data_IF_965857149152
#
_entry.id   IF_965857149152
#
_cell.length_a   1.000
_cell.length_b   1.000
_cell.length_c   1.000
_cell.angle_alpha   90.00
_cell.angle_beta   90.00
_cell.angle_gamma   90.00
#
_symmetry.space_group_name_H-M   'P 1'
#
loop_
_entity.id
_entity.type
_entity.pdbx_description
1 polymer ?
#
# COMPACT_ATOMS: atom_id res chain seq x y z
N UNK A 1 -7.85 -7.63 -10.89
CA UNK A 1 -7.72 -8.38 -9.59
C UNK A 1 -7.16 -9.93 -9.39
N UNK A 2 -6.97 -10.29 -10.48
CA UNK A 2 -7.10 -11.95 -10.47
C UNK A 2 -6.09 -12.92 -11.03
N UNK A 3 -5.14 -12.21 -11.25
CA UNK A 3 -4.42 -13.34 -12.06
C UNK A 3 -2.55 -13.29 -11.70
N UNK A 4 -2.78 -12.57 -10.45
CA UNK A 4 -1.35 -12.77 -9.90
C UNK A 4 -1.09 -14.49 -9.42
N UNK A 5 0.46 -14.43 -9.88
CA UNK A 5 0.80 -16.07 -9.81
C UNK A 5 1.83 -16.05 -8.59
N UNK A 6 2.10 -17.18 -7.88
CA UNK A 6 3.26 -17.91 -7.22
C UNK A 6 4.55 -17.00 -8.04
N UNK A 7 5.39 -15.98 -7.03
CA UNK A 7 6.76 -15.50 -7.55
C UNK A 7 6.30 -14.31 -8.46
N UNK A 8 5.48 -14.14 -8.50
CA UNK A 8 5.32 -12.34 -8.85
C UNK A 8 5.73 -11.54 -7.75
N UNK A 9 6.51 -10.55 -8.01
CA UNK A 9 6.69 -9.27 -7.46
C UNK A 9 5.67 -8.40 -7.30
N UNK A 10 5.17 -8.01 -6.17
CA UNK A 10 4.11 -6.68 -5.15
C UNK A 10 4.61 -5.58 -5.51
N UNK A 11 4.06 -4.56 -6.05
CA UNK A 11 4.91 -3.41 -6.42
C UNK A 11 3.09 -2.68 -5.76
N UNK A 12 4.05 -1.08 -5.20
CA UNK A 12 3.09 0.13 -5.05
C UNK A 12 3.67 1.62 -5.61
N UNK A 13 2.06 2.29 -5.94
CA UNK A 13 2.85 3.82 -6.24
C UNK A 13 3.32 4.36 -4.88
N UNK A 14 3.64 5.41 -5.53
CA UNK A 14 3.54 6.91 -4.20
C UNK A 14 4.21 6.48 -2.93
N UNK A 15 3.27 7.11 -1.86
CA UNK A 15 3.38 6.72 -0.65
C UNK A 15 2.33 6.22 -0.08
N UNK A 16 2.51 5.22 1.18
CA UNK A 16 1.21 4.94 1.80
C UNK A 16 0.91 5.10 3.16
N UNK A 17 -0.57 5.59 3.34
CA UNK A 17 -0.89 6.23 5.09
C UNK A 17 -1.02 7.94 5.04
N UNK A 18 -0.47 8.12 3.66
CA UNK A 18 -1.17 9.89 3.51
C UNK A 18 -2.54 10.31 3.32
N UNK A 19 -3.18 9.23 3.13
CA UNK A 19 -4.99 9.42 3.53
C UNK A 19 -5.47 9.34 4.29
N UNK A 20 -5.06 8.29 5.47
CA UNK A 20 -5.59 8.07 6.85
C UNK A 20 -4.87 9.26 7.86
N UNK A 21 -3.87 9.85 8.14
CA UNK A 21 -3.22 10.48 8.24
C UNK A 21 -3.69 11.72 8.24
N UNK A 22 -4.10 12.08 6.93
CA UNK A 22 -4.20 13.16 6.55
C UNK A 22 -6.40 13.27 7.40
N UNK A 23 -6.72 12.04 7.22
CA UNK A 23 -8.32 12.32 7.84
C UNK A 23 -7.83 12.82 9.28
N UNK A 24 -6.79 12.08 10.02
CA UNK A 24 -6.45 12.38 11.57
C UNK A 24 -6.20 13.51 11.47
N UNK A 25 -5.27 14.49 10.72
CA UNK A 25 -5.02 15.05 11.35
C UNK A 25 -5.96 16.22 11.05
N UNK A 26 -6.59 16.29 9.49
CA UNK A 26 -7.92 17.28 9.64
C UNK A 26 -8.72 16.97 11.13
N UNK A 27 -9.18 16.29 11.81
CA UNK A 27 -10.39 15.55 12.77
C UNK A 27 -9.53 15.94 14.08
N UNK A 28 -8.25 16.33 14.27
CA UNK A 28 -7.43 16.67 15.30
C UNK A 28 -6.94 15.65 16.00
N UNK A 29 -7.02 14.05 15.35
CA UNK A 29 -6.69 13.10 15.88
C UNK A 29 -4.56 12.72 15.76
N UNK A 30 -4.21 13.92 15.34
CA UNK A 30 -2.98 13.55 14.51
C UNK A 30 -2.06 15.60 15.47
N UNK A 31 -0.84 15.07 16.18
CA UNK A 31 -1.11 16.71 16.60
C UNK A 31 1.07 16.32 16.59
N UNK A 32 0.99 17.51 16.92
CA UNK A 32 3.00 17.47 16.47
C UNK A 32 3.64 17.62 15.28
N UNK A 33 2.97 18.09 14.06
CA UNK A 33 3.23 18.05 12.98
C UNK A 33 3.87 19.83 12.33
N UNK A 34 4.63 19.91 12.15
CA UNK A 34 4.44 21.33 11.33
C UNK A 34 3.59 21.72 10.67
N UNK A 35 2.95 23.20 10.41
CA UNK A 35 1.98 23.26 9.26
C UNK A 35 1.74 22.92 8.09
N UNK A 36 3.60 22.97 7.21
CA UNK A 36 3.55 22.24 6.06
C UNK A 36 3.25 20.47 5.85
N UNK A 37 3.99 19.97 7.06
CA UNK A 37 3.59 18.78 7.13
C UNK A 37 2.24 18.20 7.01
N UNK A 38 1.13 19.00 7.68
CA UNK A 38 0.03 18.60 8.34
C UNK A 38 -0.86 18.84 7.06
N UNK A 39 -0.26 20.39 6.55
CA UNK A 39 -1.14 20.51 5.41
C UNK A 39 -1.16 19.15 3.81
N UNK A 40 0.38 19.09 3.79
CA UNK A 40 0.01 17.79 2.96
C UNK A 40 0.03 16.92 3.21
N UNK A 41 -0.26 16.49 4.51
CA UNK A 41 -1.41 14.96 4.31
C UNK A 41 -2.87 15.43 4.02
N UNK A 42 -3.63 16.35 4.85
CA UNK A 42 -4.89 16.89 4.58
C UNK A 42 -4.87 16.82 3.13
N UNK A 43 -4.11 17.06 2.34
CA UNK A 43 -4.10 17.86 0.95
C UNK A 43 -3.94 16.30 0.10
N UNK A 44 -3.78 15.18 0.20
CA UNK A 44 -3.30 14.15 -0.09
C UNK A 44 -4.67 13.51 0.15
N UNK A 45 -5.42 13.73 1.18
CA UNK A 45 -6.89 13.16 1.69
C UNK A 45 -7.52 13.54 0.81
N UNK A 46 -7.45 14.86 0.93
CA UNK A 46 -8.85 15.61 0.18
C UNK A 46 -8.86 15.55 -1.41
N UNK A 47 -7.92 15.82 -1.72
CA UNK A 47 -7.67 15.31 -3.34
C UNK A 47 -6.44 14.40 -3.46
N UNK A 48 -7.04 13.29 -3.75
CA UNK A 48 -5.97 12.15 -4.37
C UNK A 48 -5.48 12.69 -5.73
N UNK A 49 -4.27 12.41 -6.24
CA UNK A 49 -3.82 11.82 -7.08
C UNK A 49 -3.95 10.62 -8.25
N UNK A 50 -4.77 10.44 -8.88
CA UNK A 50 -5.11 8.93 -9.54
C UNK A 50 -3.62 8.87 -10.79
N UNK A 51 -2.86 7.62 -10.71
CA UNK A 51 -1.97 6.98 -11.27
C UNK A 51 -2.59 7.04 -12.67
N UNK A 52 -3.44 7.23 -13.61
CA UNK A 52 -3.73 7.20 -14.73
C UNK A 52 -2.65 6.39 -15.57
N UNK A 53 -1.79 7.51 -15.83
CA UNK A 53 -0.39 7.59 -16.20
C UNK A 53 0.69 6.38 -16.17
N UNK A 54 0.31 5.63 -15.26
CA UNK A 54 1.06 4.47 -14.46
C UNK A 54 0.42 3.66 -15.45
N UNK A 55 -0.92 3.31 -14.31
CA UNK A 55 -1.96 2.64 -15.16
C UNK A 55 -1.99 1.99 -16.52
N UNK A 56 -2.02 2.91 -17.58
CA UNK A 56 -1.79 2.54 -19.06
C UNK A 56 -0.58 2.15 -19.34
N UNK A 57 0.52 2.50 -18.64
CA UNK A 57 1.91 1.68 -19.01
C UNK A 57 1.80 0.35 -18.27
N UNK A 58 1.03 -0.34 -17.44
CA UNK A 58 1.11 -0.96 -16.80
C UNK A 58 0.31 -2.23 -17.55
N UNK A 59 -0.46 -1.85 -18.86
CA UNK A 59 -1.58 -3.07 -19.22
C UNK A 59 -0.75 -4.23 -20.11
N UNK A 60 -0.84 -5.71 -19.46
CA UNK A 60 0.16 -6.09 -20.21
C UNK A 60 1.98 -6.31 -19.34
N UNK A 61 1.99 -5.80 -18.26
CA UNK A 61 2.87 -6.17 -17.87
C UNK A 61 2.44 -6.36 -15.78
N UNK A 62 1.41 -5.70 -15.69
CA UNK A 62 0.84 -6.29 -14.16
C UNK A 62 0.24 -7.41 -14.84
N UNK A 63 0.14 -8.88 -13.93
CA UNK A 63 -0.76 -9.94 -13.94
C UNK A 63 -1.98 -9.53 -12.94
N UNK A 64 -2.07 -8.64 -11.87
CA UNK A 64 -3.37 -8.20 -11.03
C UNK A 64 -2.71 -6.45 -11.03
N UNK A 65 -4.26 -5.95 -10.71
CA UNK A 65 -4.23 -4.11 -10.31
C UNK A 65 -5.13 -3.80 -9.54
N UNK A 66 -4.96 -3.07 -8.69
CA UNK A 66 -6.43 -2.42 -7.90
C UNK A 66 -5.68 -0.93 -6.97
N UNK A 67 -6.63 -0.39 -6.91
CA UNK A 67 -6.15 1.19 -6.42
C UNK A 67 -6.81 0.45 -4.90
N UNK A 68 -5.52 1.57 -3.89
CA UNK A 68 -5.87 1.42 -2.57
C UNK A 68 -6.27 2.10 -1.65
N UNK A 69 -7.71 1.69 -1.82
CA UNK A 69 -8.93 3.00 -1.45
C UNK A 69 -8.68 2.17 -0.09
N UNK A 70 -9.50 0.89 0.49
CA UNK A 70 -9.70 0.24 1.91
C UNK A 70 -8.69 0.17 2.74
N UNK A 71 -7.18 0.22 2.38
CA UNK A 71 -5.60 -0.13 2.69
C UNK A 71 -4.65 -1.15 2.45
N UNK A 72 -3.75 -0.67 2.31
CA UNK A 72 -2.74 -1.43 1.85
C UNK A 72 -2.96 -3.26 2.01
N UNK A 73 -3.17 -3.47 3.08
CA UNK A 73 -3.21 -5.11 3.59
C UNK A 73 -4.90 -5.75 3.04
N UNK A 74 -6.21 -4.43 3.01
CA UNK A 74 -7.06 -4.89 2.83
C UNK A 74 -7.17 -5.38 1.21
N UNK A 75 -6.79 -4.38 0.51
CA UNK A 75 -6.65 -4.40 -0.71
C UNK A 75 -5.58 -5.28 -1.51
N UNK A 76 -4.76 -6.04 -0.98
CA UNK A 76 -3.78 -6.97 -1.01
C UNK A 76 -4.37 -8.13 -0.58
N UNK A 77 -5.11 -8.16 0.20
CA UNK A 77 -5.91 -9.54 0.49
C UNK A 77 -6.71 -9.72 -0.96
N UNK A 78 -7.53 -8.63 -0.77
CA UNK A 78 -8.53 -8.63 -2.48
C UNK A 78 -7.82 -9.46 -3.82
N UNK A 79 -6.90 -8.85 -4.22
CA UNK A 79 -5.60 -9.81 -4.83
C UNK A 79 -5.25 -10.83 -4.50
N UNK A 80 -4.74 -11.69 -3.12
CA UNK A 80 -4.69 -12.57 -2.74
C UNK A 80 -6.14 -13.54 -3.16
N UNK A 81 -7.12 -12.89 -2.49
CA UNK A 81 -8.52 -13.94 -2.88
C UNK A 81 -8.69 -14.54 -4.26
N UNK A 82 -9.19 -12.95 -5.15
CA UNK A 82 -9.38 -13.14 -6.40
C UNK A 82 -8.20 -14.01 -7.04
N UNK A 83 -7.09 -14.09 -6.40
CA UNK A 83 -6.18 -15.07 -7.68
C UNK A 83 -5.84 -16.34 -7.27
N UNK A 84 -6.29 -16.76 -5.97
CA UNK A 84 -6.17 -17.68 -5.05
C UNK A 84 -4.43 -18.35 -4.77
N UNK A 85 -3.53 -16.74 -3.97
CA UNK A 85 -2.10 -16.79 -3.85
C UNK A 85 -2.50 -16.38 -2.18
N UNK A 86 -1.35 -16.10 -1.96
CA UNK A 86 -0.86 -15.16 -0.85
C UNK A 86 0.17 -14.27 -1.12
N UNK A 87 0.29 -13.53 -0.12
CA UNK A 87 1.36 -12.32 -0.42
C UNK A 87 2.16 -12.29 0.86
N UNK A 88 3.72 -11.76 0.84
CA UNK A 88 4.17 -11.89 2.05
C UNK A 88 4.50 -10.38 1.39
N UNK A 89 4.71 -9.16 2.34
CA UNK A 89 5.24 -8.12 2.17
C UNK A 89 6.37 -7.87 3.61
N UNK A 90 7.11 -6.81 3.47
CA UNK A 90 8.19 -6.31 4.40
C UNK A 90 7.69 -4.82 4.58
N UNK A 91 6.96 -4.54 5.60
CA UNK A 91 6.46 -3.42 6.57
C UNK A 91 7.49 -2.35 5.94
N UNK A 92 8.71 -2.19 6.26
CA UNK A 92 10.23 -1.57 6.27
C UNK A 92 10.17 -1.22 4.52
N UNK A 93 9.58 -2.18 3.77
CA UNK A 93 9.80 -1.61 2.41
C UNK A 93 8.60 -1.11 1.39
N UNK A 94 7.25 -0.71 2.97
CA UNK A 94 6.26 0.38 1.89
C UNK A 94 6.86 1.60 2.03
N UNK A 95 6.59 2.49 1.04
CA UNK A 95 7.07 3.86 0.92
C UNK A 95 5.98 4.36 1.72
N UNK A 96 6.50 5.76 2.53
CA UNK A 96 5.75 6.59 3.96
C UNK A 96 6.20 7.86 3.21
N UNK A 97 5.36 8.86 3.25
CA UNK A 97 5.94 10.42 3.04
C UNK A 97 6.75 10.94 4.26
N UNK A 98 7.68 12.20 3.94
CA UNK A 98 8.41 12.40 5.02
C UNK A 98 7.38 13.52 6.26
N UNK A 99 6.01 13.64 5.74
CA UNK A 99 5.25 14.05 6.85
C UNK A 99 4.96 12.86 7.79
N UNK A 100 4.70 11.57 7.08
CA UNK A 100 4.10 10.60 7.82
C UNK A 100 5.49 9.46 8.57
N UNK A 101 6.34 9.72 8.10
CA UNK A 101 7.48 9.39 8.62
C UNK A 101 7.78 10.07 10.01
N UNK A 102 7.70 11.79 9.92
CA UNK A 102 7.53 12.78 11.19
C UNK A 102 6.71 11.82 12.18
N UNK A 103 5.16 11.44 11.47
CA UNK A 103 4.44 11.47 12.57
C UNK A 103 4.97 10.07 13.64
N UNK A 104 5.40 8.98 12.37
CA UNK A 104 5.93 7.68 13.17
C UNK A 104 7.42 8.22 14.19
N UNK A 105 7.65 9.10 14.16
CA UNK A 105 8.61 9.03 15.04
C UNK A 105 8.40 9.31 16.17
N UNK A 106 7.25 10.16 16.06
CA UNK A 106 6.19 10.31 16.98
C UNK A 106 5.31 9.39 18.07
N UNK A 107 4.63 8.46 17.41
CA UNK A 107 3.91 7.92 17.28
C UNK A 107 4.03 6.29 16.53
N UNK A 108 5.30 5.00 16.85
CA UNK A 108 5.06 4.23 16.26
C UNK A 108 4.04 3.50 15.98
N UNK A 109 3.27 3.56 16.75
CA UNK A 109 2.27 2.95 16.88
C UNK A 109 0.76 2.95 15.35
N UNK A 110 1.01 4.24 15.15
CA UNK A 110 0.66 4.38 13.87
C UNK A 110 1.09 3.86 12.31
N UNK A 111 1.79 2.88 12.63
CA UNK A 111 2.17 2.29 11.56
C UNK A 111 1.52 1.35 10.95
N UNK A 112 0.92 0.41 12.24
CA UNK A 112 -0.35 -0.36 11.61
C UNK A 112 -1.80 0.40 10.88
N UNK A 113 -1.83 1.78 11.33
CA UNK A 113 -2.86 2.45 11.21
C UNK A 113 -2.62 2.68 9.60
N UNK A 114 -1.18 3.20 9.46
CA UNK A 114 -0.85 3.43 7.49
C UNK A 114 -1.17 2.10 6.89
N UNK A 115 -1.13 1.11 7.36
CA UNK A 115 -1.38 -0.14 6.24
C UNK A 115 -2.29 -0.85 6.48
N UNK A 116 -3.55 -0.36 7.12
CA UNK A 116 -4.61 -0.95 7.38
C UNK A 116 -5.82 0.37 6.99
N UNK A 117 -4.85 1.66 6.73
CA UNK A 117 -5.98 2.75 6.58
C UNK A 117 -6.34 3.44 4.88
N UNK A 118 -6.90 3.80 4.55
CA UNK A 118 -7.85 3.77 3.24
C UNK A 118 -7.53 5.42 2.93
N UNK A 119 -8.34 5.59 1.79
CA UNK A 119 -7.98 6.71 1.06
C UNK A 119 -6.84 6.88 0.21
N UNK A 120 -5.65 6.46 0.00
CA UNK A 120 -4.54 6.80 -0.25
C UNK A 120 -4.15 6.72 -1.72
N UNK A 121 -5.51 6.07 -2.90
CA UNK A 121 -5.25 5.93 -4.21
C UNK A 121 -4.27 5.70 -4.61
N UNK A 122 -3.05 5.17 -4.34
CA UNK A 122 -1.90 4.78 -5.15
C UNK A 122 -2.22 3.36 -5.71
N UNK A 123 -1.74 2.82 -6.98
CA UNK A 123 -1.68 1.18 -7.36
C UNK A 123 -0.90 0.47 -6.42
N UNK A 124 -1.72 -0.36 -6.27
CA UNK A 124 -1.18 -1.97 -5.95
C UNK A 124 -0.83 -2.66 -6.91
N UNK A 125 -0.22 -3.32 -7.12
CA UNK A 125 -0.25 -4.28 -8.55
C UNK A 125 1.21 -5.19 -8.71
N UNK A 126 0.54 -6.63 -9.06
CA UNK A 126 2.06 -7.46 -9.04
C UNK A 126 2.59 -8.34 -10.50
N UNK A 127 3.37 -8.18 -10.65
CA UNK A 127 3.89 -8.44 -12.32
C UNK A 127 4.94 -9.38 -11.80
N UNK A 128 5.61 -10.47 -12.83
CA UNK A 128 6.53 -11.11 -13.12
C UNK A 128 8.21 -10.69 -13.00
N UNK A 129 8.74 -11.71 -11.65
CA UNK A 129 9.99 -11.17 -11.47
C UNK A 129 10.41 -10.82 -12.50
N UNK A 130 10.60 -11.26 -13.67
CA UNK A 130 11.61 -11.24 -15.23
C UNK A 130 10.56 -10.26 -16.01
N UNK A 131 9.67 -9.45 -14.96
CA UNK A 131 9.42 -8.79 -16.12
C UNK A 131 10.18 -7.00 -14.96
N UNK A 132 10.87 -7.13 -14.32
CA UNK A 132 11.44 -6.17 -13.74
C UNK A 132 12.11 -4.39 -14.26
N UNK A 133 12.69 -5.13 -15.16
CA UNK A 133 13.23 -4.17 -15.99
C UNK A 133 11.95 -3.22 -17.02
N UNK A 134 11.20 -4.14 -17.39
CA UNK A 134 9.95 -3.64 -18.33
C UNK A 134 9.00 -2.65 -16.96
N UNK A 135 8.79 -2.99 -15.90
CA UNK A 135 8.56 -2.37 -14.94
C UNK A 135 9.01 -0.91 -14.02
N UNK A 136 10.14 -1.17 -14.43
CA UNK A 136 11.07 0.45 -14.07
C UNK A 136 11.03 1.11 -15.81
N UNK A 137 11.31 0.67 -16.94
CA UNK A 137 10.70 1.63 -17.77
C UNK A 137 9.39 2.05 -17.70
N UNK A 138 8.51 1.36 -17.45
CA UNK A 138 6.99 2.44 -17.86
C UNK A 138 6.95 3.03 -16.25
N UNK A 139 7.38 2.57 -15.22
CA UNK A 139 7.67 3.85 -13.62
C UNK A 139 8.60 5.17 -14.23
N UNK A 140 9.49 4.63 -14.71
CA UNK A 140 10.28 6.29 -14.88
C UNK A 140 9.79 6.67 -16.62
N UNK A 141 9.15 6.30 -17.52
CA UNK A 141 8.21 6.89 -18.32
C UNK A 141 7.31 7.44 -17.36
N UNK A 142 6.32 7.31 -16.51
CA UNK A 142 5.27 7.79 -16.22
C UNK A 142 5.46 8.73 -14.93
N UNK A 143 7.25 8.88 -14.72
CA UNK A 143 7.03 9.93 -13.54
C UNK A 143 7.15 9.60 -11.84
N UNK A 144 6.42 8.93 -11.86
CA UNK A 144 5.67 8.55 -10.27
C UNK A 144 6.75 7.09 -9.71
N UNK A 145 7.25 7.17 -8.18
CA UNK A 145 7.99 6.23 -7.73
C UNK A 145 7.21 5.22 -7.29
N UNK A 146 7.60 4.05 -8.05
CA UNK A 146 7.07 2.84 -7.05
C UNK A 146 8.35 2.04 -6.62
N UNK A 147 7.67 1.25 -5.33
CA UNK A 147 8.66 0.37 -4.79
C UNK A 147 7.72 -0.87 -4.75
N UNK A 148 9.00 -1.69 -4.67
CA UNK A 148 8.85 -3.27 -4.12
C UNK A 148 8.45 -3.21 -2.97
N UNK A 149 7.38 -4.19 -2.65
CA UNK A 149 7.42 -4.03 -0.94
C UNK A 149 7.37 -5.93 -0.80
N UNK A 150 7.06 -6.79 -2.26
CA UNK A 150 7.09 -7.95 -1.33
C UNK A 150 6.99 -8.96 -2.40
N UNK A 151 6.56 -10.30 -2.35
CA UNK A 151 6.05 -10.98 -3.05
C UNK A 151 4.96 -11.95 -3.12
N UNK A 152 3.94 -12.60 -4.09
CA UNK A 152 3.19 -13.66 -4.09
C UNK A 152 3.86 -14.88 -3.50
N UNK A 153 3.45 -15.54 -2.79
CA UNK A 153 3.16 -17.16 -2.65
C UNK A 153 2.13 -18.15 -3.21
N UNK A 154 2.70 -18.88 -3.13
CA UNK A 154 1.11 -20.02 -2.90
C UNK A 154 0.54 -19.96 -1.70
N UNK A 155 -1.07 -19.93 -1.83
CA UNK A 155 -1.70 -20.20 -0.53
C UNK A 155 -1.62 -21.82 -0.17
N UNK A 156 -1.11 -21.78 0.49
CA UNK A 156 -0.84 -23.39 1.97
C UNK A 156 -2.47 -23.74 2.22
N UNK A 157 -3.36 -23.07 2.58
CA UNK A 157 -4.60 -23.29 2.87
C UNK A 157 -5.73 -22.25 2.54
N UNK A 158 -5.84 -21.14 3.06
CA UNK A 158 -6.47 -19.71 2.69
C UNK A 158 -5.63 -18.59 2.19
N UNK A 159 -5.60 -17.96 1.05
CA UNK A 159 -5.69 -16.74 0.30
C UNK A 159 -5.08 -15.73 1.62
N UNK A 160 -3.93 -15.01 1.82
CA UNK A 160 -3.93 -14.39 2.87
C UNK A 160 -2.95 -13.39 2.84
N UNK A 161 -2.31 -12.18 3.49
CA UNK A 161 -1.03 -11.50 3.51
C UNK A 161 -0.29 -11.45 4.38
N UNK A 162 1.26 -11.93 4.66
CA UNK A 162 1.67 -12.11 5.90
C UNK A 162 2.88 -10.55 5.94
N UNK A 163 3.24 -10.46 6.43
CA UNK A 163 4.39 -8.86 6.87
C UNK A 163 4.98 -9.70 7.65
N UNK A 164 6.60 -10.04 7.26
CA UNK A 164 7.63 -10.76 7.88
C UNK A 164 7.91 -9.75 8.80
N UNK A 165 7.97 -8.57 9.01
CA UNK A 165 8.82 -7.96 10.02
C UNK A 165 7.98 -7.17 11.14
N UNK A 166 6.94 -7.88 11.14
CA UNK A 166 5.49 -7.17 12.11
C UNK A 166 5.76 -6.94 13.14
N UNK A 167 6.50 -7.98 13.74
CA UNK A 167 6.90 -8.33 15.50
C UNK A 167 8.01 -7.22 15.15
N UNK A 168 9.04 -7.15 14.89
CA UNK A 168 9.71 -6.24 14.91
C UNK A 168 9.38 -4.90 14.89
N UNK A 169 8.30 -4.49 14.22
CA UNK A 169 7.78 -2.86 14.17
C UNK A 169 6.73 -3.06 15.48
N UNK A 170 6.31 -3.95 15.94
CA UNK A 170 5.50 -3.49 17.03
C UNK A 170 3.78 -4.09 16.34
N UNK A 171 3.97 -4.42 15.13
CA UNK A 171 2.09 -4.02 14.56
C UNK A 171 1.82 -5.40 14.48
N UNK A 172 0.25 -5.28 15.38
CA UNK A 172 -0.65 -6.27 15.43
C UNK A 172 -1.51 -6.30 14.35
N UNK A 173 -1.65 -7.33 14.06
CA UNK A 173 -2.57 -7.36 12.36
C UNK A 173 -4.07 -7.63 12.66
N UNK A 174 -4.25 -8.10 14.09
CA UNK A 174 -5.63 -8.44 14.54
C UNK A 174 -6.18 -7.60 14.77
N UNK A 175 -5.94 -6.17 14.19
CA UNK A 175 -6.83 -4.97 14.73
C UNK A 175 -6.52 -4.75 12.50
N UNK A 176 -6.17 -5.09 11.90
CA UNK A 176 -6.00 -4.42 10.91
C UNK A 176 -6.41 -4.90 9.56
N UNK A 177 -8.25 -4.12 9.70
CA UNK A 177 -9.03 -4.75 8.82
C UNK A 177 -10.56 -3.55 8.86
N UNK A 178 -10.89 -2.61 8.02
CA UNK A 178 -12.10 -2.08 8.05
C UNK A 178 -12.99 -3.66 7.85
N UNK A 179 -13.76 -3.44 8.10
CA UNK A 179 -15.40 -5.08 7.79
C UNK A 179 -15.90 -4.06 7.28
N UNK A 180 -16.55 -3.54 6.16
CA UNK A 180 -17.39 -2.88 6.29
C UNK A 180 -18.42 -3.31 6.62
N UNK A 181 -19.18 -4.56 6.85
CA UNK A 181 -20.09 -4.96 7.74
C UNK A 181 -20.20 -6.37 8.84
N UNK A 182 -20.53 -5.76 9.75
CA UNK A 182 -20.71 -6.54 10.73
C UNK A 182 -22.16 -7.44 10.55
N UNK A 183 -21.93 -8.99 10.49
CA UNK A 183 -23.00 -9.78 10.19
C UNK A 183 -23.41 -9.58 11.84
#
# INVERSE_FOLDING_TARGET
RSRAQDGDDIYVSGTIGDGVLGLRALTGLLSGLSAPARDHLIARYRVPEPRLGLGLKLIGLATACIDVSDGLIADLGHICENSKVSARITAASVPVSAPARTALASDPGLFATLLSGGDDYELLFTAPSGARDAVAVAVNEAGIAVARIGAITRAEAEAGVEITDAEALGIDLKTAGFKHFKD
#
